data_IF_204659863759
#
_entry.id   IF_204659863759
#
_cell.length_a   1.000
_cell.length_b   1.000
_cell.length_c   1.000
_cell.angle_alpha   90.00
_cell.angle_beta   90.00
_cell.angle_gamma   90.00
#
_symmetry.space_group_name_H-M   'P 1'
#
loop_
_entity.id
_entity.type
_entity.pdbx_description
1 polymer ?
#
# COMPACT_ATOMS: atom_id res chain seq x y z
N UNK A 1 -13.12 1.70 -4.86
CA UNK A 1 -11.90 2.05 -5.42
C UNK A 1 -11.66 2.09 -7.02
N UNK A 2 -11.76 0.68 -7.59
CA UNK A 2 -11.25 0.32 -8.51
C UNK A 2 -11.86 0.80 -9.93
N UNK A 3 -13.54 0.87 -9.46
CA UNK A 3 -14.38 1.20 -10.78
C UNK A 3 -14.42 2.67 -11.19
N UNK A 4 -13.48 3.75 -9.92
CA UNK A 4 -13.87 5.06 -9.97
C UNK A 4 -12.04 5.76 -9.98
N UNK A 5 -11.72 5.28 -9.38
CA UNK A 5 -10.30 5.71 -8.95
C UNK A 5 -8.75 4.63 -9.50
N UNK A 6 -8.21 5.54 -10.45
CA UNK A 6 -7.03 4.82 -10.80
C UNK A 6 -6.12 4.64 -10.10
N UNK A 7 -5.48 5.37 -8.38
CA UNK A 7 -4.60 4.88 -7.85
C UNK A 7 -5.49 4.57 -6.79
N UNK A 8 -4.14 3.77 -5.48
CA UNK A 8 -4.25 3.90 -4.45
C UNK A 8 -3.24 3.80 -3.09
N UNK A 9 -3.69 4.35 -2.60
CA UNK A 9 -3.07 5.55 -1.34
C UNK A 9 -3.01 4.51 -0.09
N UNK A 10 -1.98 4.12 0.22
CA UNK A 10 -1.90 3.02 1.28
C UNK A 10 -0.94 4.60 2.39
N UNK A 11 -1.72 4.68 3.90
CA UNK A 11 -1.01 5.64 4.56
C UNK A 11 -0.60 5.43 5.94
N UNK A 12 0.08 5.30 6.53
CA UNK A 12 0.93 5.27 7.33
C UNK A 12 0.26 5.40 8.97
N UNK A 13 -0.51 6.47 9.12
CA UNK A 13 -1.71 7.02 9.73
C UNK A 13 -2.46 5.76 9.81
N UNK A 14 -2.89 5.46 8.63
CA UNK A 14 -4.39 4.60 8.96
C UNK A 14 -3.79 3.16 9.38
N UNK A 15 -2.35 3.04 8.73
CA UNK A 15 -1.92 1.85 9.45
C UNK A 15 -1.57 1.38 10.79
N UNK A 16 -1.49 3.18 11.44
CA UNK A 16 -0.71 2.83 13.10
C UNK A 16 -1.71 2.42 13.46
N UNK A 17 -3.43 3.15 13.83
CA UNK A 17 -4.21 2.68 13.92
C UNK A 17 -4.68 1.38 13.98
N UNK A 18 -5.03 1.02 12.62
CA UNK A 18 -5.57 -0.45 11.75
C UNK A 18 -5.06 -1.96 11.75
N UNK A 19 -3.50 -1.38 11.61
CA UNK A 19 -2.69 -2.38 10.49
C UNK A 19 -1.57 -3.01 11.03
N UNK A 20 -0.73 -2.33 12.45
CA UNK A 20 0.27 -2.47 12.66
C UNK A 20 0.73 -4.07 12.78
N UNK A 21 2.10 -4.41 12.69
CA UNK A 21 2.32 -5.94 12.54
C UNK A 21 2.77 -6.63 13.61
N UNK A 22 2.48 -5.93 14.55
CA UNK A 22 2.28 -6.22 15.98
C UNK A 22 1.15 -6.38 16.65
N UNK A 23 -0.22 -6.05 15.95
CA UNK A 23 -1.84 -5.57 16.44
C UNK A 23 -1.81 -4.66 17.55
N UNK A 24 -1.01 -3.76 18.03
CA UNK A 24 -0.50 -2.87 18.58
C UNK A 24 -0.85 -1.25 18.35
N UNK A 25 -2.19 -1.11 18.16
CA UNK A 25 -2.82 0.20 17.83
C UNK A 25 -2.16 1.51 18.08
N UNK A 26 -1.78 2.68 17.45
CA UNK A 26 -1.27 3.49 17.55
C UNK A 26 -1.40 5.33 17.18
N UNK A 27 -0.90 6.43 18.00
CA UNK A 27 -0.82 7.34 16.50
C UNK A 27 -0.02 7.42 16.19
N UNK A 28 -0.13 8.20 14.78
CA UNK A 28 0.98 8.18 13.87
C UNK A 28 2.36 8.82 13.88
N UNK A 29 3.13 8.13 14.73
CA UNK A 29 4.49 8.29 15.44
C UNK A 29 5.37 6.96 14.48
N UNK A 30 5.29 6.56 13.66
CA UNK A 30 6.44 5.72 12.63
C UNK A 30 6.60 5.29 14.02
N UNK A 31 6.28 4.27 15.12
CA UNK A 31 6.95 3.43 16.24
C UNK A 31 6.40 2.17 15.58
N UNK A 32 5.45 1.76 14.82
CA UNK A 32 5.37 0.43 14.67
C UNK A 32 6.48 -0.13 13.71
N UNK A 33 6.54 -1.63 13.50
CA UNK A 33 7.80 -2.24 12.89
C UNK A 33 7.59 -2.12 11.48
N UNK A 34 8.12 -1.34 11.36
CA UNK A 34 9.01 -0.39 9.45
C UNK A 34 7.83 -1.56 8.29
N UNK A 35 7.79 -2.79 8.73
CA UNK A 35 7.16 -3.58 7.41
C UNK A 35 5.76 -4.04 7.58
N UNK A 36 5.52 -3.17 8.68
CA UNK A 36 3.71 -2.29 8.46
C UNK A 36 3.02 -1.83 7.20
N UNK A 37 3.99 -0.88 6.84
CA UNK A 37 2.96 -0.33 5.78
C UNK A 37 3.11 -1.48 4.42
N UNK A 38 4.38 -1.68 4.19
CA UNK A 38 5.21 -2.68 3.17
C UNK A 38 3.47 -4.20 3.25
N UNK A 39 3.84 -4.29 4.72
CA UNK A 39 2.66 -5.26 4.77
C UNK A 39 0.99 -5.27 4.31
N UNK A 40 1.09 -4.03 4.90
CA UNK A 40 -0.58 -3.34 3.78
C UNK A 40 -0.33 -3.27 2.73
N UNK A 41 0.56 -3.00 1.68
CA UNK A 41 0.40 -3.05 0.32
C UNK A 41 0.39 -4.59 -0.58
N UNK A 42 0.90 -5.59 0.53
CA UNK A 42 1.29 -6.69 -0.58
C UNK A 42 0.06 -7.56 0.18
N UNK A 43 -1.41 -7.13 1.05
CA UNK A 43 -2.47 -7.43 1.61
C UNK A 43 -3.04 -6.81 0.31
N UNK A 44 -3.43 -5.33 0.20
CA UNK A 44 -4.17 -5.43 -1.25
C UNK A 44 -3.61 -5.59 -2.55
N UNK A 45 -2.46 -5.88 -2.62
CA UNK A 45 -1.89 -5.92 -4.29
C UNK A 45 -2.01 -7.46 -4.46
N UNK A 46 -2.43 -8.65 -3.24
CA UNK A 46 -2.81 -9.75 -3.52
C UNK A 46 -3.53 -9.94 -3.53
N UNK A 47 -4.71 -8.82 -3.19
CA UNK A 47 -6.57 -9.12 -3.61
C UNK A 47 -6.43 -8.32 -4.64
N UNK A 48 -5.95 -7.54 -5.14
CA UNK A 48 -6.42 -6.68 -6.89
C UNK A 48 -6.00 -8.14 -8.07
N UNK A 49 -4.86 -8.83 -7.57
CA UNK A 49 -4.57 -9.89 -8.20
C UNK A 49 -5.56 -10.96 -8.16
N UNK A 50 -6.08 -11.67 -7.01
CA UNK A 50 -7.13 -12.34 -6.90
C UNK A 50 -8.08 -11.88 -8.05
N UNK A 51 -8.65 -10.79 -7.60
CA UNK A 51 -9.98 -10.54 -8.42
C UNK A 51 -10.03 -9.73 -10.34
N UNK A 52 -8.42 -9.84 -10.15
CA UNK A 52 -8.47 -9.59 -11.84
C UNK A 52 -8.27 -10.95 -12.67
N UNK A 53 -7.58 -12.06 -11.81
CA UNK A 53 -7.99 -13.27 -12.01
C UNK A 53 -8.88 -13.55 -11.89
N UNK A 54 -10.03 -13.81 -11.27
CA UNK A 54 -11.66 -14.06 -11.45
C UNK A 54 -12.37 -13.25 -12.56
N UNK A 55 -12.42 -12.07 -12.46
CA UNK A 55 -12.85 -11.36 -13.72
C UNK A 55 -12.58 -11.89 -14.92
N UNK A 56 -11.23 -12.34 -15.29
CA UNK A 56 -10.46 -12.78 -16.33
C UNK A 56 -10.79 -14.05 -16.78
N UNK A 57 -10.90 -15.20 -15.76
CA UNK A 57 -11.72 -16.57 -15.66
C UNK A 57 -13.10 -16.70 -16.37
N UNK A 58 -14.37 -15.65 -15.52
CA UNK A 58 -15.64 -15.34 -15.92
C UNK A 58 -15.45 -14.81 -17.17
N UNK A 59 -14.89 -13.86 -17.72
CA UNK A 59 -15.18 -13.47 -18.78
C UNK A 59 -14.62 -14.19 -20.08
N UNK A 60 -13.82 -15.40 -20.00
CA UNK A 60 -13.35 -16.39 -20.73
C UNK A 60 -14.08 -17.31 -21.61
N UNK A 61 -15.39 -17.41 -20.17
CA UNK A 61 -16.53 -18.52 -20.53
C UNK A 61 -17.32 -17.69 -20.96
N UNK A 62 -17.30 -16.22 -21.17
CA UNK A 62 -18.42 -15.64 -22.00
C UNK A 62 -18.40 -15.68 -23.87
N UNK A 63 -19.01 -15.64 -24.25
CA UNK A 63 -19.50 -14.99 -25.43
C UNK A 63 -18.84 -13.43 -26.12
N UNK A 64 -18.49 -13.66 -27.09
CA UNK A 64 -18.46 -11.70 -27.52
C UNK A 64 -19.63 -10.78 -27.13
N UNK A 65 -20.59 -11.01 -27.52
CA UNK A 65 -21.61 -10.34 -27.38
C UNK A 65 -21.68 -9.89 -25.68
N UNK A 66 -21.61 -10.88 -24.63
CA UNK A 66 -21.66 -10.64 -23.41
C UNK A 66 -20.60 -10.16 -22.67
N UNK A 67 -19.67 -10.24 -23.37
CA UNK A 67 -18.40 -9.78 -22.44
C UNK A 67 -17.79 -8.15 -23.55
N UNK A 68 -19.05 -8.17 -24.28
CA UNK A 68 -19.05 -6.30 -24.30
C UNK A 68 -20.06 -5.80 -23.67
N UNK A 69 -20.96 -6.84 -23.36
CA UNK A 69 -22.05 -6.00 -22.15
C UNK A 69 -21.56 -5.46 -20.80
N UNK A 70 -20.97 -6.97 -20.52
CA UNK A 70 -20.57 -7.12 -19.44
C UNK A 70 -19.40 -6.24 -18.77
N UNK A 71 -19.73 -4.81 -18.16
CA UNK A 71 -17.94 -4.18 -17.76
C UNK A 71 -17.07 -4.69 -17.38
N UNK A 72 -15.87 -3.87 -17.57
CA UNK A 72 -14.81 -4.52 -17.26
C UNK A 72 -13.64 -3.32 -16.11
N UNK A 73 -13.62 -4.40 -14.89
CA UNK A 73 -13.17 -3.52 -13.98
C UNK A 73 -11.66 -3.69 -14.14
N UNK A 74 -11.09 -2.97 -13.70
CA UNK A 74 -9.41 -2.40 -13.84
C UNK A 74 -9.01 -2.76 -12.41
N UNK A 75 -8.25 -3.59 -11.86
CA UNK A 75 -8.28 -4.19 -10.38
C UNK A 75 -7.01 -3.57 -10.04
N UNK A 76 -5.62 -3.75 -10.81
CA UNK A 76 -4.47 -3.20 -10.91
C UNK A 76 -4.11 -1.95 -10.52
N UNK A 77 -4.49 -1.46 -10.12
CA UNK A 77 -4.50 0.24 -9.67
C UNK A 77 -2.80 0.12 -9.10
N UNK A 78 -2.17 0.98 -9.77
CA UNK A 78 -1.02 1.17 -8.97
C UNK A 78 -1.14 1.70 -7.54
N UNK A 79 -0.31 1.53 -6.39
CA UNK A 79 -0.37 1.52 -5.35
C UNK A 79 1.08 2.57 -4.80
N UNK A 80 0.74 3.85 -4.38
CA UNK A 80 1.73 4.61 -3.76
C UNK A 80 1.77 4.58 -2.06
N UNK A 81 2.16 3.95 -2.00
CA UNK A 81 2.37 4.51 -0.41
C UNK A 81 3.50 4.92 0.92
N UNK A 82 3.65 4.91 1.81
CA UNK A 82 3.84 5.65 2.97
C UNK A 82 5.41 5.52 3.82
N UNK A 83 6.21 5.88 3.44
CA UNK A 83 7.22 5.50 3.75
C UNK A 83 8.00 6.25 5.31
N UNK A 84 7.53 7.13 5.46
CA UNK A 84 7.56 7.78 6.61
C UNK A 84 9.02 8.40 6.84
N UNK A 85 9.79 8.55 7.67
CA UNK A 85 10.86 9.20 7.21
C UNK A 85 12.19 8.00 6.97
N UNK A 86 11.44 6.42 6.44
CA UNK A 86 12.96 5.31 6.15
C UNK A 86 12.60 5.13 7.39
N UNK A 87 12.63 5.19 8.62
CA UNK A 87 12.59 4.15 9.96
C UNK A 87 14.06 4.01 10.47
N UNK A 88 15.08 4.77 10.45
CA UNK A 88 16.24 5.05 10.83
C UNK A 88 17.07 5.17 9.28
N UNK A 89 18.72 5.17 9.47
CA UNK A 89 19.48 5.61 9.10
C UNK A 89 19.39 4.79 7.35
N UNK A 90 20.37 5.29 6.80
CA UNK A 90 20.38 5.11 5.07
C UNK A 90 20.18 3.29 4.73
N UNK A 91 20.83 2.48 5.57
CA UNK A 91 20.71 1.15 5.32
C UNK A 91 19.31 0.59 6.30
N UNK A 92 18.67 1.20 6.51
CA UNK A 92 17.34 0.98 7.04
C UNK A 92 16.21 1.43 5.69
N UNK A 93 16.86 2.54 5.30
CA UNK A 93 15.67 3.32 4.31
C UNK A 93 15.78 1.89 3.07
N UNK A 94 16.78 1.60 2.50
CA UNK A 94 17.51 0.57 1.64
C UNK A 94 16.56 -0.50 2.21
N UNK A 95 15.90 -1.13 3.24
CA UNK A 95 15.74 -2.55 3.58
C UNK A 95 14.05 -2.24 3.48
N UNK A 96 13.66 -1.13 3.50
CA UNK A 96 12.45 -0.59 3.61
C UNK A 96 11.88 -0.56 2.40
N UNK A 97 12.67 -0.09 1.54
CA UNK A 97 12.56 0.47 -0.19
C UNK A 97 12.41 -1.39 -0.78
N UNK A 98 13.02 -2.15 -0.11
CA UNK A 98 13.47 -3.47 -1.10
C UNK A 98 11.92 -4.30 -0.34
N UNK A 99 11.58 -3.74 0.88
CA UNK A 99 10.20 -4.80 1.14
C UNK A 99 9.38 -3.81 0.15
N UNK A 100 9.14 -2.87 -0.23
CA UNK A 100 7.98 -1.98 -0.67
C UNK A 100 8.20 -2.58 -2.52
N UNK A 101 9.33 -2.76 -3.13
CA UNK A 101 8.99 -3.05 -4.23
C UNK A 101 8.80 -4.69 -4.37
N UNK A 102 9.23 -5.83 -3.53
CA UNK A 102 8.75 -6.99 -3.42
C UNK A 102 7.26 -7.22 -3.09
N UNK A 103 6.57 -6.04 -2.39
CA UNK A 103 5.32 -6.15 -2.10
C UNK A 103 4.94 -5.70 -3.15
N UNK A 104 5.08 -5.17 -4.38
CA UNK A 104 3.96 -4.63 -4.74
C UNK A 104 4.04 -2.91 -5.38
N UNK A 105 4.33 -2.27 -4.36
CA UNK A 105 4.83 -1.32 -4.72
C UNK A 105 4.95 -0.06 -5.89
N UNK A 106 4.04 0.82 -6.11
CA UNK A 106 4.63 1.60 -7.22
C UNK A 106 5.48 2.66 -7.14
N UNK A 107 4.71 2.94 -5.74
CA UNK A 107 5.82 4.35 -5.75
C UNK A 107 5.65 4.83 -4.10
N UNK A 108 6.57 5.10 -3.39
CA UNK A 108 7.33 5.06 -1.84
C UNK A 108 7.29 6.87 -1.85
N UNK A 109 6.36 7.52 -0.95
CA UNK A 109 7.27 8.45 -0.58
C UNK A 109 7.85 8.47 1.11
N UNK A 110 8.96 9.25 0.83
CA UNK A 110 9.63 9.57 1.68
C UNK A 110 9.89 10.94 2.52
N UNK A 111 9.77 11.65 3.81
CA UNK A 111 9.68 12.68 4.17
C UNK A 111 11.08 13.46 5.08
N UNK A 112 11.32 14.28 5.33
CA UNK A 112 12.73 15.11 5.81
C UNK A 112 12.32 15.23 7.43
N UNK A 113 11.49 14.49 8.14
CA UNK A 113 11.57 14.48 9.11
C UNK A 113 12.57 13.77 10.19
N UNK A 114 12.85 13.90 11.32
CA UNK A 114 13.61 12.76 12.34
C UNK A 114 13.25 11.73 12.91
N UNK A 115 13.47 10.94 12.37
CA UNK A 115 13.25 9.18 12.79
C UNK A 115 12.82 9.53 14.45
N UNK A 116 11.48 8.68 15.13
CA UNK A 116 11.44 9.11 16.34
C UNK A 116 11.21 10.28 16.88
N UNK A 117 11.33 11.43 15.81
CA UNK A 117 10.38 12.86 16.20
C UNK A 117 9.72 13.26 15.92
N UNK A 118 8.56 12.77 15.22
CA UNK A 118 7.37 13.13 13.94
C UNK A 118 6.66 13.99 15.12
N UNK A 119 6.86 14.14 16.26
CA UNK A 119 5.96 14.96 17.37
C UNK A 119 6.50 16.51 17.20
N UNK A 120 8.04 16.12 17.20
CA UNK A 120 8.75 17.81 17.51
C UNK A 120 8.74 18.65 16.59
N UNK A 121 8.59 18.50 15.51
CA UNK A 121 8.82 19.38 13.85
C UNK A 121 8.10 19.97 14.11
N UNK A 122 6.80 20.72 15.35
CA UNK A 122 5.58 21.61 15.09
C UNK A 122 6.38 22.21 16.38
N UNK A 123 7.19 22.61 16.77
CA UNK A 123 7.49 23.03 17.39
C UNK A 123 8.81 24.30 18.29
N UNK A 124 9.16 24.63 16.54
CA UNK A 124 10.13 25.56 16.92
C UNK A 124 9.33 27.05 16.24
#
# INVERSE_FOLDING_TARGET
>A
MAKHLDTIYVSGWQCSSTHTSTNEPGPDLADYPYDTVPNKVEHLFFAQQYHDRKQREARMSMSREERARTPYVDYLKPIIADGDTGFGGTTATVKLCKLFVERGAAGVHIEDQSSGSSVHSWRD
#
